data_IF_475305482800
#
_entry.id   IF_475305482800
#
_cell.length_a   1.000
_cell.length_b   1.000
_cell.length_c   1.000
_cell.angle_alpha   90.00
_cell.angle_beta   90.00
_cell.angle_gamma   90.00
#
_symmetry.space_group_name_H-M   'P 1'
#
loop_
_entity.id
_entity.type
_entity.pdbx_description
1 polymer ?
#
# COMPACT_ATOMS: atom_id res chain seq x y z
N UNK A 1 7.24 1.80 12.11
CA UNK A 1 7.42 0.65 12.93
C UNK A 1 7.30 -0.47 12.50
N UNK A 2 7.51 -1.76 13.30
CA UNK A 2 8.10 -2.44 13.05
C UNK A 2 6.25 -3.68 12.40
N UNK A 3 5.94 -4.20 12.06
CA UNK A 3 4.94 -4.92 11.41
C UNK A 3 4.25 -5.67 12.92
N UNK A 4 2.77 -5.52 12.92
CA UNK A 4 2.22 -5.95 14.03
C UNK A 4 1.89 -7.15 14.24
N UNK A 5 1.90 -7.61 13.28
CA UNK A 5 1.30 -9.44 13.10
C UNK A 5 1.97 -10.33 11.69
N UNK A 6 1.76 -11.51 11.54
CA UNK A 6 2.66 -12.10 10.68
C UNK A 6 2.24 -12.15 8.84
N UNK A 7 0.81 -11.53 8.96
CA UNK A 7 0.27 -11.23 7.94
C UNK A 7 0.98 -10.00 7.49
N UNK A 8 1.37 -8.93 8.37
CA UNK A 8 1.65 -7.60 7.84
C UNK A 8 3.28 -7.41 7.68
N UNK A 9 3.83 -8.26 8.26
CA UNK A 9 4.75 -8.65 7.72
C UNK A 9 5.25 -9.55 7.06
N UNK A 10 4.50 -10.34 6.51
CA UNK A 10 4.33 -10.89 4.74
C UNK A 10 4.18 -9.48 4.22
N UNK A 11 3.14 -8.60 4.69
CA UNK A 11 2.84 -7.51 3.29
C UNK A 11 4.22 -6.39 3.65
N UNK A 12 5.17 -6.31 4.30
CA UNK A 12 5.96 -5.56 4.32
C UNK A 12 7.47 -5.93 3.27
N UNK A 13 7.38 -7.43 3.53
CA UNK A 13 8.34 -8.28 2.71
C UNK A 13 7.68 -8.36 0.88
N UNK A 14 6.39 -7.85 0.89
CA UNK A 14 5.77 -7.98 -0.78
C UNK A 14 6.17 -6.99 -1.25
N UNK A 15 5.92 -5.73 -0.30
CA UNK A 15 6.06 -4.31 -0.27
C UNK A 15 7.20 -3.86 -0.90
N UNK A 16 8.38 -4.75 -0.68
CA UNK A 16 9.60 -4.63 -0.78
C UNK A 16 9.94 -5.04 -2.47
N UNK A 17 9.26 -6.75 -2.31
CA UNK A 17 9.66 -7.15 -3.89
C UNK A 17 8.78 -7.05 -4.72
N UNK A 18 7.97 -6.49 -4.66
CA UNK A 18 7.22 -5.86 -5.98
C UNK A 18 7.53 -4.46 -6.13
N UNK A 19 8.59 -3.93 -5.51
CA UNK A 19 9.12 -2.92 -6.21
C UNK A 19 7.97 -1.33 -5.57
N UNK A 20 7.41 -1.74 -4.37
CA UNK A 20 6.50 -0.31 -3.88
C UNK A 20 7.43 0.66 -3.71
N UNK A 21 8.59 0.08 -3.08
CA UNK A 21 9.16 1.07 -2.24
C UNK A 21 10.91 2.04 -3.29
N UNK A 22 10.34 1.62 -4.81
CA UNK A 22 10.88 2.78 -5.31
C UNK A 22 10.38 3.96 -5.91
N UNK A 23 9.10 3.60 -5.41
CA UNK A 23 8.16 4.73 -5.81
C UNK A 23 7.48 5.89 -4.35
N UNK A 24 7.21 4.91 -3.35
CA UNK A 24 7.01 5.21 -2.43
C UNK A 24 8.04 5.10 -1.02
N UNK A 25 7.66 5.95 -0.19
CA UNK A 25 9.05 6.44 0.87
C UNK A 25 7.97 5.71 2.16
N UNK A 26 8.60 5.08 3.42
CA UNK A 26 8.20 4.67 3.86
C UNK A 26 9.91 4.55 4.92
N UNK A 27 9.35 5.73 6.30
CA UNK A 27 10.41 5.98 7.18
C UNK A 27 11.19 4.83 7.95
N UNK A 28 12.22 4.86 8.50
CA UNK A 28 12.65 3.63 8.90
C UNK A 28 12.60 2.37 8.20
N UNK A 29 12.62 2.25 6.92
CA UNK A 29 12.42 1.32 6.03
C UNK A 29 13.69 1.50 5.16
N UNK A 30 13.86 0.46 3.86
CA UNK A 30 14.92 0.16 2.43
C UNK A 30 13.82 1.44 1.74
N UNK A 31 12.41 1.51 1.57
CA UNK A 31 11.83 2.43 1.40
C UNK A 31 12.02 3.80 1.25
N UNK A 32 12.42 4.21 -0.01
CA UNK A 32 13.31 5.65 -0.03
C UNK A 32 12.24 6.56 -1.36
N UNK A 33 11.69 5.83 -1.67
CA UNK A 33 10.80 6.50 -3.51
C UNK A 33 10.19 7.82 -3.03
N UNK A 34 9.88 8.70 -3.91
CA UNK A 34 10.07 9.88 -4.08
C UNK A 34 8.75 10.43 -5.27
N UNK A 35 8.33 9.44 -5.81
CA UNK A 35 7.49 9.93 -6.73
C UNK A 35 6.19 9.34 -6.69
N UNK A 36 5.85 8.76 -5.41
CA UNK A 36 4.61 8.63 -4.87
C UNK A 36 4.68 9.60 -3.67
N UNK A 37 3.60 9.42 -2.66
CA UNK A 37 3.30 9.94 -1.74
C UNK A 37 4.12 9.26 -0.77
N UNK A 38 4.77 9.88 0.16
CA UNK A 38 5.02 9.06 1.39
C UNK A 38 3.94 8.26 2.45
N UNK A 39 4.39 7.45 2.59
CA UNK A 39 3.31 6.06 3.31
C UNK A 39 3.45 6.08 4.94
N UNK A 40 4.43 6.76 5.16
CA UNK A 40 5.52 6.99 6.39
C UNK A 40 3.93 6.77 7.77
N UNK A 41 2.68 7.25 7.18
CA UNK A 41 1.44 7.83 7.96
C UNK A 41 -0.07 7.36 6.73
N UNK A 42 0.26 6.26 6.43
CA UNK A 42 -0.86 5.94 5.60
C UNK A 42 -2.01 5.83 6.58
N UNK A 43 -1.79 5.02 7.45
CA UNK A 43 -3.24 5.12 8.83
C UNK A 43 -3.98 5.45 9.27
N UNK A 44 -3.13 6.75 9.37
CA UNK A 44 -3.43 8.20 10.31
C UNK A 44 -4.28 8.48 9.37
N UNK A 45 -4.65 8.56 7.82
CA UNK A 45 -5.39 9.17 7.06
C UNK A 45 -6.82 9.03 7.13
N UNK A 46 -7.91 9.91 6.58
CA UNK A 46 -9.26 9.56 6.67
C UNK A 46 -9.18 8.77 5.65
N UNK A 47 -8.64 9.08 4.06
CA UNK A 47 -8.90 8.69 3.19
C UNK A 47 -7.67 8.04 2.09
N UNK A 48 -8.01 7.59 0.93
CA UNK A 48 -6.72 6.86 0.32
C UNK A 48 -7.24 7.28 -1.84
N UNK A 49 -6.03 7.29 -2.21
CA UNK A 49 -6.80 7.84 -3.89
C UNK A 49 -6.78 8.90 -3.82
N UNK A 50 -6.30 9.74 -3.16
CA UNK A 50 -6.88 11.26 -3.25
C UNK A 50 -7.97 11.90 -2.53
N UNK A 51 -8.78 10.59 -2.11
CA UNK A 51 -9.48 11.50 -1.38
C UNK A 51 -11.48 10.19 -2.01
N UNK A 52 -10.55 9.23 -2.95
CA UNK A 52 -11.74 8.85 -3.42
C UNK A 52 -12.00 7.93 -2.69
N UNK A 53 -11.44 7.03 -2.22
CA UNK A 53 -11.90 6.10 -1.12
C UNK A 53 -11.48 6.22 -0.01
N UNK A 54 -12.26 5.51 1.15
CA UNK A 54 -12.54 5.30 2.59
C UNK A 54 -10.70 4.74 3.29
N UNK A 55 -10.23 5.20 4.01
CA UNK A 55 -9.31 4.29 4.76
C UNK A 55 -10.10 3.35 5.17
N UNK A 56 -9.73 1.86 4.68
CA UNK A 56 -10.02 0.93 5.19
C UNK A 56 -9.60 -0.50 4.50
N UNK A 57 -9.16 -1.77 4.84
CA UNK A 57 -8.75 -2.42 4.36
C UNK A 57 -9.01 -3.26 3.25
N UNK A 58 -10.35 -3.45 2.79
CA UNK A 58 -10.92 -3.54 1.63
C UNK A 58 -10.35 -2.46 0.22
N UNK A 59 -10.50 -1.31 0.80
CA UNK A 59 -10.33 -0.10 -0.47
C UNK A 59 -8.73 -0.03 -0.18
N UNK A 60 -7.61 -0.52 0.68
CA UNK A 60 -6.67 -0.49 0.42
C UNK A 60 -6.20 -2.06 -0.61
N UNK A 61 -7.07 -2.83 -0.10
CA UNK A 61 -6.98 -4.08 -1.25
C UNK A 61 -7.20 -3.76 -2.62
N UNK A 62 -8.00 -3.16 -3.30
CA UNK A 62 -8.77 -2.80 -4.44
C UNK A 62 -8.20 -1.86 -4.90
N UNK A 63 -7.28 -0.82 -4.01
CA UNK A 63 -6.79 0.22 -4.57
C UNK A 63 -5.02 -0.84 -5.60
N UNK A 64 -4.81 -1.35 -4.43
CA UNK A 64 -3.11 -1.87 -4.89
C UNK A 64 -4.08 -3.15 -6.20
N UNK A 65 -4.79 -3.65 -6.06
CA UNK A 65 -4.97 -4.30 -7.41
C UNK A 65 -5.28 -3.49 -8.56
N UNK A 66 -6.31 -2.68 -8.80
CA UNK A 66 -6.44 -1.74 -9.96
C UNK A 66 -6.41 -0.35 -9.27
N UNK A 67 -5.67 0.59 -9.28
CA UNK A 67 -5.71 1.96 -9.18
C UNK A 67 -6.65 2.44 -10.28
N UNK A 68 -6.69 2.23 -11.59
CA UNK A 68 -7.43 2.82 -12.55
C UNK A 68 -8.56 2.65 -12.74
N UNK A 69 -9.68 1.49 -12.03
CA UNK A 69 -10.53 1.62 -11.92
C UNK A 69 -11.46 2.75 -11.10
N UNK A 70 -10.46 2.99 -10.00
CA UNK A 70 -10.99 4.15 -9.04
C UNK A 70 -10.11 5.85 -9.53
N UNK A 71 -9.23 5.54 -10.31
CA UNK A 71 -8.31 6.93 -10.71
C UNK A 71 -8.12 6.65 -11.74
N UNK A 72 -8.89 7.04 -13.22
CA UNK A 72 -8.84 7.08 -14.57
C UNK A 72 -7.24 7.86 -14.61
N UNK A 73 -6.20 7.78 -15.06
CA UNK A 73 -4.87 8.07 -15.72
C UNK A 73 -4.09 8.04 -14.45
N UNK A 74 -4.04 7.29 -13.15
CA UNK A 74 -3.38 7.03 -12.27
C UNK A 74 -2.01 6.49 -12.84
N UNK A 75 -0.98 6.85 -12.25
CA UNK A 75 0.48 6.31 -12.67
C UNK A 75 1.25 5.71 -11.77
N UNK A 76 0.33 4.95 -10.72
CA UNK A 76 0.87 3.88 -9.87
C UNK A 76 0.42 2.61 -10.78
N UNK A 77 0.79 1.42 -11.11
CA UNK A 77 0.51 0.21 -12.10
C UNK A 77 -0.82 -0.51 -10.64
N UNK A 78 -1.36 -1.35 -11.60
CA UNK A 78 -2.31 -2.21 -10.62
C UNK A 78 -1.34 -3.45 -10.09
N UNK A 79 -1.71 -4.46 -9.41
CA UNK A 79 -0.89 -5.47 -9.00
C UNK A 79 -1.98 -6.48 -9.18
N UNK A 80 -2.48 -6.72 -10.27
CA UNK A 80 -3.81 -7.92 -10.10
C UNK A 80 -3.03 -9.32 -10.32
N UNK A 81 -1.88 -9.30 -10.80
CA UNK A 81 -1.12 -10.99 -10.45
C UNK A 81 -0.90 -11.13 -9.13
N UNK A 82 -1.42 -10.58 -7.71
CA UNK A 82 -0.67 -10.55 -6.66
C UNK A 82 -2.47 -12.00 -6.24
N UNK A 83 -1.74 -12.22 -5.39
CA UNK A 83 -3.47 -13.28 -4.95
C UNK A 83 -4.29 -12.47 -4.15
N UNK A 84 -5.24 -12.91 -3.71
CA UNK A 84 -6.33 -12.35 -2.54
C UNK A 84 -5.33 -12.42 -1.05
N UNK A 85 -4.44 -13.33 -0.80
CA UNK A 85 -3.80 -13.29 0.31
C UNK A 85 -2.72 -12.49 0.61
N UNK A 86 -2.07 -12.31 -0.79
CA UNK A 86 -1.08 -11.17 -0.88
C UNK A 86 -1.37 -9.72 -0.73
N UNK A 87 -2.55 -9.67 -1.27
CA UNK A 87 -3.28 -8.29 -1.52
C UNK A 87 -3.68 -8.15 -0.29
N UNK A 88 -4.14 -9.23 0.77
CA UNK A 88 -4.47 -9.18 1.99
C UNK A 88 -3.33 -8.39 3.09
N UNK A 89 -2.14 -9.29 3.07
CA UNK A 89 -0.73 -9.26 3.81
C UNK A 89 -0.40 -7.28 3.46
N UNK A 90 -0.77 -7.08 1.97
CA UNK A 90 -0.30 -6.06 1.76
C UNK A 90 -1.19 -4.89 2.64
N UNK A 91 -2.27 -4.85 2.38
CA UNK A 91 -3.28 -4.04 3.15
C UNK A 91 -3.22 -3.99 4.61
N UNK A 92 -2.96 -5.12 4.88
CA UNK A 92 -2.32 -5.03 6.49
C UNK A 92 -1.20 -4.52 6.85
N UNK A 93 -0.24 -4.80 6.38
CA UNK A 93 0.63 -3.72 6.47
C UNK A 93 0.93 -2.55 6.10
N UNK A 94 -0.37 -1.76 5.00
CA UNK A 94 -0.19 -0.51 4.89
C UNK A 94 -1.02 -0.07 5.33
N UNK A 95 -2.29 -0.58 6.15
CA UNK A 95 -3.22 -0.50 7.38
C UNK A 95 -2.46 0.10 8.56
N UNK A 96 -1.16 -0.52 8.90
CA UNK A 96 -0.32 -0.48 10.02
C UNK A 96 0.52 0.61 10.48
N UNK A 97 0.69 1.42 8.50
CA UNK A 97 1.29 2.35 8.91
C UNK A 97 1.04 4.06 9.35
N UNK A 98 1.28 4.31 10.82
CA UNK A 98 1.19 5.22 11.79
C UNK A 98 2.12 6.06 11.77
#
# INVERSE_FOLDING_TARGET
MAPASAEAQRGAELFLSEGCGGCHAVRGTQAEGQVGPDLTHLASRVSLAAGILPMTEDALRDWVRDPAEFKPGVEMPGYDHLSDEELSAMAAYLGGLE
#
